data_IF_570519673351
#
_entry.id   IF_570519673351
#
_cell.length_a   1.000
_cell.length_b   1.000
_cell.length_c   1.000
_cell.angle_alpha   90.00
_cell.angle_beta   90.00
_cell.angle_gamma   90.00
#
_symmetry.space_group_name_H-M   'P 1'
#
loop_
_entity.id
_entity.type
_entity.pdbx_description
1 polymer ?
#
# COMPACT_ATOMS: atom_id res chain seq x y z
N UNK A 1 26.75 -63.59 -8.32
CA UNK A 1 26.28 -62.07 -8.88
C UNK A 1 25.61 -61.48 -8.58
N UNK A 2 26.02 -60.59 -7.54
CA UNK A 2 25.45 -58.98 -7.43
C UNK A 2 26.51 -57.81 -7.66
N UNK A 3 26.21 -57.05 -8.75
CA UNK A 3 26.66 -56.04 -9.41
C UNK A 3 26.55 -54.81 -8.18
N UNK A 4 27.17 -54.57 -7.60
CA UNK A 4 27.29 -53.39 -6.45
C UNK A 4 27.48 -52.23 -7.47
N UNK A 5 26.52 -51.39 -7.94
CA UNK A 5 26.39 -50.36 -8.86
C UNK A 5 27.24 -49.31 -7.63
N UNK A 6 27.97 -48.61 -8.15
CA UNK A 6 28.72 -47.84 -7.11
C UNK A 6 27.81 -46.30 -7.00
N UNK A 7 27.90 -45.94 -6.09
CA UNK A 7 26.54 -44.51 -6.11
C UNK A 7 27.08 -43.31 -6.95
N UNK A 8 28.22 -42.91 -7.33
CA UNK A 8 29.11 -42.76 -8.01
C UNK A 8 28.58 -42.63 -9.75
N UNK A 9 27.97 -43.77 -9.85
CA UNK A 9 27.46 -44.11 -11.45
C UNK A 9 25.72 -44.03 -11.40
N UNK A 10 25.42 -43.83 -10.49
CA UNK A 10 23.61 -43.91 -10.28
C UNK A 10 23.76 -42.33 -10.40
N UNK A 11 24.54 -41.15 -9.58
CA UNK A 11 24.57 -39.87 -9.63
C UNK A 11 24.70 -39.39 -11.11
N UNK A 12 25.65 -39.96 -12.14
CA UNK A 12 26.11 -39.41 -13.21
C UNK A 12 24.93 -39.81 -14.90
N UNK A 13 24.17 -40.66 -13.96
CA UNK A 13 23.25 -41.15 -15.10
C UNK A 13 21.87 -40.47 -14.59
N UNK A 14 21.69 -39.61 -13.32
CA UNK A 14 20.52 -39.04 -13.05
C UNK A 14 21.00 -37.26 -13.54
N UNK A 15 22.55 -36.75 -13.82
CA UNK A 15 22.99 -35.51 -14.17
C UNK A 15 22.47 -35.76 -15.49
N UNK A 16 23.13 -37.12 -16.31
CA UNK A 16 22.92 -36.71 -18.03
C UNK A 16 21.19 -36.83 -18.19
N UNK A 17 20.35 -37.19 -17.50
CA UNK A 17 18.61 -37.63 -17.63
C UNK A 17 18.40 -36.28 -17.29
N UNK A 18 19.03 -35.08 -16.37
CA UNK A 18 18.61 -34.06 -16.37
C UNK A 18 19.19 -33.27 -17.63
N UNK A 19 19.83 -32.87 -17.52
CA UNK A 19 20.71 -32.51 -19.05
C UNK A 19 20.11 -32.35 -19.87
N UNK A 20 19.39 -33.46 -20.23
CA UNK A 20 18.55 -33.99 -21.51
C UNK A 20 17.18 -33.49 -20.97
N UNK A 21 16.56 -33.67 -20.43
CA UNK A 21 15.13 -33.00 -19.93
C UNK A 21 15.24 -31.10 -20.02
N UNK A 22 16.76 -30.87 -19.42
CA UNK A 22 16.76 -29.15 -19.35
C UNK A 22 16.90 -29.10 -20.99
N UNK A 23 17.90 -29.75 -22.11
CA UNK A 23 17.72 -29.19 -23.20
C UNK A 23 16.32 -29.58 -23.95
N UNK A 24 15.69 -30.65 -23.69
CA UNK A 24 14.21 -30.77 -24.61
C UNK A 24 13.30 -29.73 -24.20
N UNK A 25 13.23 -29.48 -22.72
CA UNK A 25 12.63 -28.13 -22.46
C UNK A 25 12.79 -26.67 -23.10
N UNK A 26 13.95 -27.00 -23.92
CA UNK A 26 14.76 -25.68 -24.50
C UNK A 26 15.32 -24.91 -23.49
N UNK A 27 15.97 -25.12 -22.47
CA UNK A 27 16.46 -24.19 -21.49
C UNK A 27 18.08 -23.71 -21.84
N UNK A 28 18.90 -24.16 -22.87
CA UNK A 28 19.72 -23.92 -23.87
C UNK A 28 19.18 -23.11 -25.04
N UNK A 29 17.55 -22.88 -25.43
CA UNK A 29 17.29 -21.93 -26.57
C UNK A 29 16.77 -20.88 -25.86
N UNK A 30 16.63 -20.67 -24.55
CA UNK A 30 15.73 -19.36 -24.24
C UNK A 30 16.68 -18.41 -24.14
N UNK A 31 16.08 -17.69 -24.93
CA UNK A 31 17.01 -15.86 -24.75
C UNK A 31 15.79 -14.97 -25.31
N UNK A 32 16.53 -13.68 -24.62
CA UNK A 32 15.35 -12.76 -24.32
C UNK A 32 14.87 -12.13 -25.99
N UNK A 33 15.24 -12.45 -26.60
CA UNK A 33 15.10 -11.84 -28.39
C UNK A 33 13.77 -12.95 -28.74
N UNK A 34 13.81 -14.62 -28.29
CA UNK A 34 13.05 -15.17 -28.24
C UNK A 34 11.45 -15.32 -27.67
N UNK A 35 11.91 -14.95 -26.25
CA UNK A 35 10.70 -15.45 -25.34
C UNK A 35 10.16 -14.12 -24.73
N UNK A 36 9.36 -14.01 -24.50
CA UNK A 36 8.54 -12.57 -23.75
C UNK A 36 8.58 -13.42 -22.23
N UNK A 37 9.04 -14.26 -21.81
CA UNK A 37 9.07 -14.43 -20.40
C UNK A 37 10.35 -14.83 -19.84
N UNK A 38 11.29 -14.79 -20.83
CA UNK A 38 12.90 -14.82 -20.50
C UNK A 38 13.28 -14.36 -19.37
N UNK A 39 12.68 -13.10 -19.12
CA UNK A 39 13.06 -12.30 -17.77
C UNK A 39 12.71 -13.04 -16.83
N UNK A 40 11.06 -13.77 -16.40
CA UNK A 40 10.67 -14.54 -15.29
C UNK A 40 11.57 -15.53 -14.99
N UNK A 41 12.68 -16.27 -15.64
CA UNK A 41 13.62 -17.48 -15.69
C UNK A 41 13.94 -17.74 -14.16
N UNK A 42 14.22 -16.48 -13.66
CA UNK A 42 14.75 -16.89 -12.01
C UNK A 42 13.64 -16.48 -10.77
N UNK A 43 12.64 -15.72 -11.26
CA UNK A 43 11.46 -15.55 -10.77
C UNK A 43 9.80 -16.92 -10.51
N UNK A 44 9.51 -17.54 -11.19
CA UNK A 44 8.94 -18.30 -11.56
C UNK A 44 9.74 -19.78 -10.63
N UNK A 45 9.46 -20.08 -9.85
CA UNK A 45 10.06 -21.28 -9.27
C UNK A 45 8.72 -22.36 -9.15
N UNK A 46 7.47 -21.97 -9.23
CA UNK A 46 6.77 -22.81 -8.91
C UNK A 46 4.97 -23.08 -9.88
N UNK A 47 4.85 -24.39 -10.55
CA UNK A 47 4.04 -24.38 -11.10
C UNK A 47 2.71 -23.30 -10.86
N UNK A 48 2.09 -22.97 -9.68
CA UNK A 48 1.76 -22.47 -9.02
C UNK A 48 1.54 -20.81 -9.20
N UNK A 49 2.60 -19.96 -9.13
CA UNK A 49 3.33 -18.96 -9.41
C UNK A 49 2.75 -18.99 -11.42
N UNK A 50 3.29 -19.97 -11.88
CA UNK A 50 3.09 -19.45 -13.48
C UNK A 50 1.61 -19.00 -13.90
N UNK A 51 0.96 -20.43 -12.70
CA UNK A 51 -0.43 -19.88 -13.33
C UNK A 51 -1.29 -18.59 -12.67
N UNK A 52 -0.35 -18.07 -11.82
CA UNK A 52 -0.98 -17.08 -10.99
C UNK A 52 -0.83 -15.94 -11.73
N UNK A 53 0.59 -15.83 -12.51
CA UNK A 53 0.79 -15.06 -13.71
C UNK A 53 0.11 -14.97 -14.61
N UNK A 54 -0.24 -16.31 -15.32
CA UNK A 54 -1.20 -16.37 -16.55
C UNK A 54 -2.50 -15.72 -16.23
N UNK A 55 -2.90 -15.87 -15.10
CA UNK A 55 -4.26 -15.03 -14.42
C UNK A 55 -4.13 -13.77 -14.32
N UNK A 56 -3.34 -13.14 -13.85
CA UNK A 56 -3.21 -11.61 -14.06
C UNK A 56 -2.66 -11.09 -15.15
N UNK A 57 -2.31 -11.72 -16.14
CA UNK A 57 -2.18 -11.15 -17.72
C UNK A 57 -3.49 -11.60 -18.52
N UNK A 58 -3.74 -12.43 -18.11
CA UNK A 58 -5.16 -12.90 -18.89
C UNK A 58 -6.60 -11.38 -18.07
N UNK A 59 -6.27 -10.96 -16.85
CA UNK A 59 -7.06 -9.88 -16.18
C UNK A 59 -6.62 -8.59 -16.89
N UNK A 60 -5.40 -8.60 -16.60
CA UNK A 60 -4.93 -7.58 -17.31
C UNK A 60 -5.55 -7.37 -18.52
N UNK A 61 -5.43 -8.04 -19.33
CA UNK A 61 -5.60 -8.09 -20.88
C UNK A 61 -7.17 -7.89 -21.21
N UNK A 62 -7.81 -8.57 -20.95
CA UNK A 62 -8.79 -9.03 -21.12
C UNK A 62 -9.65 -8.07 -20.69
N UNK A 63 -9.77 -7.46 -18.77
CA UNK A 63 -10.60 -6.22 -18.61
C UNK A 63 -10.40 -5.31 -17.96
N UNK A 64 -8.94 -5.32 -17.36
CA UNK A 64 -8.62 -4.06 -16.50
C UNK A 64 -7.64 -3.09 -17.70
N UNK A 65 -7.12 -3.54 -18.41
CA UNK A 65 -6.52 -2.28 -19.12
C UNK A 65 -7.27 -1.93 -20.28
N UNK A 66 -8.23 -2.43 -21.05
CA UNK A 66 -9.36 -1.79 -21.68
C UNK A 66 -10.10 -1.21 -20.97
N UNK A 67 -10.36 -1.15 -19.59
CA UNK A 67 -11.53 -0.18 -18.57
C UNK A 67 -11.10 1.21 -18.28
N UNK A 68 -9.06 1.14 -18.21
CA UNK A 68 -8.56 1.99 -17.54
C UNK A 68 -8.19 3.32 -19.40
N UNK A 69 -8.09 2.22 -19.82
CA UNK A 69 -7.89 2.90 -21.84
C UNK A 69 -9.25 3.43 -21.73
N UNK A 70 -10.78 3.03 -21.81
CA UNK A 70 -11.62 3.75 -21.99
C UNK A 70 -11.84 5.19 -20.82
N UNK A 71 -11.59 4.39 -19.44
CA UNK A 71 -11.64 6.07 -18.35
C UNK A 71 -10.27 6.95 -19.05
N UNK A 72 -9.46 6.63 -19.56
CA UNK A 72 -8.76 8.05 -20.34
C UNK A 72 -9.16 8.69 -20.95
N UNK A 73 -9.73 8.37 -21.89
CA UNK A 73 -10.49 8.85 -22.88
C UNK A 73 -11.39 9.92 -22.47
N UNK A 74 -12.24 9.73 -21.46
CA UNK A 74 -13.23 10.46 -20.67
C UNK A 74 -12.05 11.56 -19.51
N UNK A 75 -11.19 11.30 -19.32
CA UNK A 75 -10.43 12.45 -17.84
C UNK A 75 -9.64 13.40 -18.85
N UNK A 76 -9.51 14.70 -18.08
CA UNK A 76 -9.02 15.88 -18.64
C UNK A 76 -7.12 15.28 -18.82
N UNK A 77 -7.26 16.14 -19.80
CA UNK A 77 -6.09 15.77 -20.25
C UNK A 77 -5.33 14.47 -21.20
N UNK A 78 -6.79 13.60 -21.58
CA UNK A 78 -6.57 12.19 -22.46
C UNK A 78 -5.39 11.65 -22.01
N UNK A 79 -5.06 11.74 -20.73
CA UNK A 79 -3.82 10.52 -20.17
C UNK A 79 -3.45 9.27 -21.44
N UNK A 80 -1.98 9.25 -21.71
CA UNK A 80 -1.62 8.10 -22.77
C UNK A 80 -1.22 7.03 -21.64
N UNK A 81 -1.49 7.05 -20.33
CA UNK A 81 -0.14 6.13 -19.65
C UNK A 81 -1.50 5.19 -18.54
N UNK A 82 -0.92 3.99 -18.12
CA UNK A 82 -2.01 4.15 -16.95
C UNK A 82 -1.48 4.77 -15.86
N UNK A 83 -0.06 5.27 -15.62
CA UNK A 83 0.21 6.22 -14.49
C UNK A 83 0.18 7.48 -14.46
N UNK A 84 -0.37 8.17 -15.71
CA UNK A 84 -1.07 9.42 -15.99
C UNK A 84 -2.66 9.19 -15.98
N UNK A 85 -3.30 8.47 -15.89
CA UNK A 85 -4.65 7.88 -15.65
C UNK A 85 -5.10 7.98 -14.02
N UNK A 86 -3.86 7.08 -13.30
CA UNK A 86 -4.38 7.29 -12.12
C UNK A 86 -3.46 8.59 -11.44
N UNK A 87 -2.82 9.22 -11.73
CA UNK A 87 -2.38 10.72 -11.39
C UNK A 87 -4.05 11.74 -11.67
N UNK A 88 -4.26 11.85 -12.82
CA UNK A 88 -5.75 12.31 -13.54
C UNK A 88 -6.94 12.22 -12.20
N UNK A 89 -7.39 10.82 -12.34
CA UNK A 89 -8.38 9.70 -11.30
C UNK A 89 -7.87 10.34 -9.87
N UNK A 90 -6.43 10.87 -9.00
CA UNK A 90 -6.40 11.01 -8.04
C UNK A 90 -6.61 12.85 -8.02
N UNK A 91 -6.54 13.64 -8.88
CA UNK A 91 -6.51 14.98 -8.93
C UNK A 91 -7.82 15.14 -8.65
N UNK A 92 -8.73 14.23 -9.30
CA UNK A 92 -10.31 14.43 -9.72
C UNK A 92 -10.85 14.12 -8.16
N UNK A 93 -10.41 13.28 -7.27
CA UNK A 93 -10.85 12.44 -5.93
C UNK A 93 -9.91 13.69 -4.76
N UNK A 94 -9.01 14.31 -5.02
CA UNK A 94 -8.94 15.56 -4.73
C UNK A 94 -9.59 16.87 -4.69
N UNK A 95 -10.01 17.00 -6.14
CA UNK A 95 -10.85 18.64 -6.56
C UNK A 95 -12.39 18.33 -6.02
N UNK A 96 -12.78 17.20 -5.89
CA UNK A 96 -13.97 16.65 -5.32
C UNK A 96 -13.92 16.78 -3.90
N UNK A 97 -12.99 16.51 -3.03
CA UNK A 97 -12.79 16.74 -1.65
C UNK A 97 -12.85 18.05 -1.46
N UNK A 98 -11.97 18.76 -2.50
CA UNK A 98 -12.21 20.24 -2.05
C UNK A 98 -13.21 21.14 -2.45
N UNK A 99 -14.16 21.15 -3.22
CA UNK A 99 -15.46 21.24 -3.73
C UNK A 99 -16.58 21.05 -2.14
N UNK A 100 -16.40 19.85 -2.06
CA UNK A 100 -16.94 19.41 -0.47
C UNK A 100 -16.87 20.73 0.56
N UNK A 101 -15.70 21.06 0.67
CA UNK A 101 -14.90 22.28 1.81
C UNK A 101 -15.43 23.81 0.82
N UNK A 102 -15.33 23.78 -0.15
CA UNK A 102 -15.12 24.87 -0.69
C UNK A 102 -16.14 25.17 -1.98
N UNK A 103 -16.99 25.99 -2.29
CA UNK A 103 -17.57 26.15 -3.27
C UNK A 103 -16.80 26.28 -4.54
N UNK A 104 -17.57 25.88 -6.01
CA UNK A 104 -16.59 26.40 -7.17
C UNK A 104 -15.72 27.16 -7.21
N UNK A 105 -16.26 28.39 -6.97
CA UNK A 105 -16.03 30.09 -6.58
C UNK A 105 -14.53 30.21 -6.03
N UNK A 106 -14.21 29.11 -5.32
CA UNK A 106 -12.39 29.17 -5.20
C UNK A 106 -11.66 29.09 -5.93
N UNK A 107 -11.94 28.11 -7.10
CA UNK A 107 -10.91 28.04 -8.45
C UNK A 107 -10.69 29.11 -9.26
N UNK A 108 -11.89 30.07 -9.00
CA UNK A 108 -12.26 31.15 -9.90
C UNK A 108 -11.94 32.49 -9.82
N UNK A 109 -10.88 32.10 -8.15
CA UNK A 109 -10.51 33.29 -7.66
C UNK A 109 -8.94 33.30 -7.94
N UNK A 110 -8.64 34.50 -8.59
CA UNK A 110 -7.08 34.67 -8.41
C UNK A 110 -6.22 35.06 -7.57
N UNK A 111 -6.64 36.01 -6.35
CA UNK A 111 -5.83 36.15 -5.33
C UNK A 111 -5.81 34.77 -4.02
N UNK A 112 -5.52 33.98 -4.90
CA UNK A 112 -6.07 32.53 -3.45
C UNK A 112 -4.43 31.98 -2.79
N UNK A 113 -3.61 32.74 -2.97
CA UNK A 113 -2.45 32.66 -2.51
C UNK A 113 -2.38 34.01 -0.87
N UNK A 114 -3.19 34.60 -1.37
CA UNK A 114 -3.06 36.13 -0.50
C UNK A 114 -4.73 35.59 0.60
N UNK A 115 -5.29 34.78 0.28
CA UNK A 115 -6.29 33.84 0.96
C UNK A 115 -6.28 32.58 2.11
N UNK A 116 -4.97 31.73 1.11
CA UNK A 116 -3.82 31.06 2.15
C UNK A 116 -3.34 31.48 3.37
N UNK A 117 -2.32 32.93 3.06
CA UNK A 117 -1.37 33.41 3.74
C UNK A 117 -2.05 34.49 5.09
N UNK A 118 -3.59 35.15 4.52
CA UNK A 118 -4.70 35.51 5.59
C UNK A 118 -5.43 34.14 6.86
N UNK A 119 -5.60 33.24 6.13
CA UNK A 119 -6.23 31.96 7.08
C UNK A 119 -4.87 31.14 8.24
N UNK A 120 -3.63 31.33 7.60
CA UNK A 120 -2.57 30.52 8.07
C UNK A 120 -2.83 31.08 9.60
N UNK A 121 -1.43 30.38 10.31
CA UNK A 121 -1.34 30.40 11.41
C UNK A 121 -0.09 31.87 11.49
N UNK A 122 0.38 32.06 12.76
CA UNK A 122 1.47 32.61 13.19
C UNK A 122 3.09 32.26 12.56
N UNK A 123 3.46 31.09 12.60
CA UNK A 123 4.34 30.13 12.57
C UNK A 123 4.71 29.82 11.09
N UNK A 124 3.18 29.82 10.29
CA UNK A 124 3.20 29.35 8.94
C UNK A 124 3.92 30.65 8.36
N UNK A 125 3.40 31.72 8.68
CA UNK A 125 3.86 33.29 8.03
C UNK A 125 5.28 33.83 8.35
N UNK A 126 5.41 33.19 9.32
CA UNK A 126 7.06 33.93 9.55
C UNK A 126 7.83 32.90 8.80
N UNK A 127 7.69 31.44 8.89
CA UNK A 127 8.71 30.57 8.11
C UNK A 127 8.73 31.11 6.64
N UNK A 128 7.12 31.53 5.83
CA UNK A 128 7.25 32.25 4.68
C UNK A 128 7.85 33.47 4.44
N UNK A 129 7.94 34.54 5.54
CA UNK A 129 7.98 35.65 5.51
C UNK A 129 7.10 36.59 5.17
N UNK A 130 5.79 36.34 5.12
CA UNK A 130 4.61 36.59 4.69
C UNK A 130 4.42 37.63 5.72
N UNK A 131 4.27 39.16 5.20
CA UNK A 131 3.82 40.21 6.16
C UNK A 131 2.12 40.63 5.62
N UNK A 132 1.12 39.75 6.33
CA UNK A 132 -0.50 40.55 6.02
C UNK A 132 -1.05 41.59 7.48
N UNK A 133 -1.04 42.35 7.11
CA UNK A 133 -1.67 43.70 7.68
C UNK A 133 -2.71 43.29 8.09
N UNK A 134 -3.26 43.67 9.93
CA UNK A 134 -4.65 43.16 10.24
C UNK A 134 -5.67 42.99 9.96
N UNK A 135 -5.91 44.18 9.41
CA UNK A 135 -7.38 44.94 8.83
C UNK A 135 -7.31 44.26 7.36
N UNK A 136 -6.65 43.81 6.32
CA UNK A 136 -6.28 43.63 5.64
C UNK A 136 -6.59 41.76 5.78
N UNK A 137 -6.14 41.16 6.93
CA UNK A 137 -5.93 39.91 7.10
C UNK A 137 -7.86 39.35 7.51
N UNK A 138 -8.48 40.68 8.12
CA UNK A 138 -9.68 40.17 8.21
C UNK A 138 -10.90 40.38 7.70
N UNK A 139 -10.16 41.39 6.52
CA UNK A 139 -11.41 41.05 4.99
C UNK A 139 -11.02 39.75 4.47
N UNK A 140 -9.92 39.63 4.17
CA UNK A 140 -9.64 38.47 3.60
C UNK A 140 -10.05 36.86 4.31
N UNK A 141 -9.87 37.02 5.17
CA UNK A 141 -10.80 36.13 6.32
C UNK A 141 -11.85 36.03 5.89
N UNK A 142 -12.79 36.63 5.50
CA UNK A 142 -13.66 37.43 5.63
C UNK A 142 -14.57 36.70 3.96
N UNK A 143 -13.38 36.50 3.05
CA UNK A 143 -13.79 36.77 1.53
C UNK A 143 -13.32 35.14 1.80
N UNK A 144 -12.56 34.81 2.38
CA UNK A 144 -11.92 33.25 2.64
C UNK A 144 -13.43 32.10 3.04
N UNK A 145 -13.82 32.71 4.31
CA UNK A 145 -15.20 32.14 5.12
C UNK A 145 -16.40 32.47 3.55
N UNK A 146 -16.77 32.98 2.97
CA UNK A 146 -17.46 33.38 1.81
C UNK A 146 -17.59 32.14 0.64
N UNK A 147 -15.93 31.78 0.53
CA UNK A 147 -15.77 30.38 -0.36
C UNK A 147 -16.02 29.14 0.43
N UNK A 148 -16.30 28.77 2.03
CA UNK A 148 -16.22 27.72 2.07
C UNK A 148 -17.66 27.29 1.75
N UNK A 149 -17.91 25.51 1.73
CA UNK A 149 -19.45 25.17 1.96
C UNK A 149 -20.23 25.26 3.34
N UNK A 150 -19.63 24.83 4.31
CA UNK A 150 -19.89 25.34 5.36
C UNK A 150 -19.61 26.61 6.04
N UNK A 151 -20.55 27.00 6.79
CA UNK A 151 -20.65 28.18 7.54
C UNK A 151 -19.34 28.27 9.03
N UNK A 152 -19.77 27.16 9.49
CA UNK A 152 -18.79 26.67 10.56
C UNK A 152 -17.46 26.18 10.14
N UNK A 153 -17.11 26.06 8.93
CA UNK A 153 -15.65 25.69 8.43
C UNK A 153 -14.34 25.73 9.94
N UNK A 154 -14.20 25.54 10.22
CA UNK A 154 -12.45 25.56 11.58
C UNK A 154 -11.33 26.41 10.72
N UNK A 155 -10.89 27.21 11.44
CA UNK A 155 -9.62 28.31 10.55
C UNK A 155 -8.92 27.27 10.16
N UNK A 156 -8.18 26.54 10.68
CA UNK A 156 -7.19 25.44 10.03
C UNK A 156 -7.58 24.50 8.98
N UNK A 157 -8.99 24.11 9.51
CA UNK A 157 -9.57 23.04 7.69
C UNK A 157 -9.87 24.43 6.41
N UNK A 158 -9.79 25.39 7.13
CA UNK A 158 -10.16 26.52 6.05
C UNK A 158 -8.75 26.41 5.48
N UNK A 159 -7.73 26.91 6.10
CA UNK A 159 -6.63 27.05 5.66
C UNK A 159 -6.32 25.69 4.64
N UNK A 160 -6.30 24.85 4.72
CA UNK A 160 -5.66 23.20 4.31
C UNK A 160 -6.62 23.45 2.89
N UNK A 161 -8.21 23.66 3.06
CA UNK A 161 -8.73 23.66 2.05
C UNK A 161 -8.22 24.80 0.47
N UNK A 162 -8.00 25.61 0.91
CA UNK A 162 -7.79 27.31 0.07
C UNK A 162 -6.05 26.86 -0.17
N UNK A 163 -5.14 25.78 0.81
CA UNK A 163 -3.74 25.53 0.15
C UNK A 163 -4.18 24.54 -0.74
N UNK A 164 -5.12 23.33 -0.10
CA UNK A 164 -5.32 22.20 -1.61
C UNK A 164 -6.20 23.04 -3.13
N UNK A 165 -6.93 23.84 -3.14
CA UNK A 165 -7.30 24.32 -4.10
C UNK A 165 -6.04 24.61 -4.82
N UNK A 166 -5.25 25.63 -4.15
CA UNK A 166 -3.89 26.38 -5.11
C UNK A 166 -3.14 25.29 -5.32
N UNK A 167 -2.88 24.01 -5.02
CA UNK A 167 -2.43 22.82 -5.33
C UNK A 167 -3.43 21.72 -6.28
N UNK A 168 -4.37 22.04 -6.36
CA UNK A 168 -5.52 21.51 -7.55
C UNK A 168 -4.62 22.27 -8.81
N UNK A 169 -5.30 23.47 -9.10
CA UNK A 169 -4.97 24.23 -9.74
C UNK A 169 -3.81 24.15 -10.68
N UNK A 170 -2.51 24.37 -9.74
CA UNK A 170 -1.43 23.83 -10.36
C UNK A 170 -1.49 22.81 -10.86
N UNK A 171 -1.32 21.42 -10.82
CA UNK A 171 -2.07 19.99 -11.11
C UNK A 171 -2.93 19.95 -12.45
N UNK A 172 -3.84 20.58 -11.62
CA UNK A 172 -5.24 20.40 -13.04
C UNK A 172 -4.49 21.50 -14.54
N UNK A 173 -3.66 22.84 -14.14
CA UNK A 173 -3.09 23.11 -15.49
C UNK A 173 -1.85 22.08 -16.14
N UNK A 174 -0.85 21.49 -15.44
CA UNK A 174 -0.07 20.54 -15.86
C UNK A 174 -0.50 19.40 -16.57
N UNK A 175 -1.89 18.86 -16.31
CA UNK A 175 -2.47 17.84 -16.78
C UNK A 175 -3.32 18.35 -17.86
N UNK A 176 -4.36 19.75 -18.08
CA UNK A 176 -5.00 19.87 -18.62
C UNK A 176 -4.71 21.00 -20.13
N UNK A 177 -3.35 21.36 -19.83
CA UNK A 177 -2.67 22.47 -20.71
C UNK A 177 -3.16 24.12 -19.73
N UNK A 178 -2.49 24.82 -20.13
CA UNK A 178 -2.89 26.57 -20.19
C UNK A 178 -4.03 27.06 -20.15
N UNK A 179 -4.65 25.87 -21.57
CA UNK A 179 -6.10 26.92 -21.68
C UNK A 179 -6.93 25.99 -21.33
N UNK A 180 -6.95 25.04 -20.23
CA UNK A 180 -8.04 24.54 -19.42
C UNK A 180 -8.39 25.27 -18.57
N UNK A 181 -10.33 25.72 -18.84
CA UNK A 181 -10.28 26.21 -17.29
C UNK A 181 -9.99 25.51 -16.50
N UNK A 182 -10.57 26.55 -15.30
CA UNK A 182 -10.90 26.02 -13.85
C UNK A 182 -11.18 24.43 -13.53
N UNK A 183 -10.58 23.77 -12.64
CA UNK A 183 -10.82 22.48 -11.89
C UNK A 183 -12.40 22.31 -11.44
N UNK A 184 -12.68 21.19 -12.85
CA UNK A 184 -14.21 20.83 -12.95
C UNK A 184 -14.19 19.27 -12.53
N UNK A 185 -15.45 18.94 -11.94
CA UNK A 185 -15.11 17.50 -11.79
C UNK A 185 -16.65 16.99 -13.18
N UNK A 186 -16.06 15.59 -13.88
CA UNK A 186 -17.31 15.11 -15.24
C UNK A 186 -18.25 14.73 -14.62
N UNK A 187 -19.64 15.18 -15.67
CA UNK A 187 -21.16 15.11 -15.12
C UNK A 187 -21.52 13.85 -14.82
N UNK A 188 -20.72 12.74 -15.02
CA UNK A 188 -20.96 11.54 -14.73
C UNK A 188 -20.47 11.05 -13.27
N UNK A 189 -21.10 10.94 -11.96
CA UNK A 189 -20.70 10.91 -10.86
C UNK A 189 -20.15 9.76 -10.47
N UNK A 190 -20.24 8.55 -11.50
CA UNK A 190 -19.52 7.17 -11.41
C UNK A 190 -18.14 7.21 -12.09
N UNK A 191 -17.95 8.11 -13.05
CA UNK A 191 -17.02 7.84 -13.95
C UNK A 191 -15.54 7.60 -12.69
N UNK A 192 -15.25 8.68 -11.95
CA UNK A 192 -14.37 8.79 -10.71
C UNK A 192 -14.00 7.23 -10.22
N UNK A 193 -15.44 6.90 -9.64
CA UNK A 193 -15.43 5.49 -8.52
C UNK A 193 -14.73 4.72 -9.72
N UNK A 194 -15.50 4.45 -10.81
CA UNK A 194 -14.95 3.32 -11.87
C UNK A 194 -13.55 3.51 -12.08
N UNK A 195 -13.34 4.77 -12.63
CA UNK A 195 -12.18 4.84 -13.38
C UNK A 195 -10.92 4.80 -12.45
N UNK A 196 -11.59 4.87 -10.55
CA UNK A 196 -10.08 4.46 -9.59
C UNK A 196 -10.33 2.78 -9.60
N UNK A 197 -11.26 2.50 -9.74
CA UNK A 197 -11.52 0.71 -9.83
C UNK A 197 -10.65 0.45 -10.34
N UNK A 198 -10.30 0.83 -11.93
CA UNK A 198 -9.83 0.18 -12.81
C UNK A 198 -8.89 0.51 -12.81
N UNK A 199 -7.71 1.16 -12.66
CA UNK A 199 -6.61 1.91 -12.08
C UNK A 199 -6.20 0.89 -11.09
N UNK A 200 -6.60 1.31 -9.99
CA UNK A 200 -6.29 0.14 -9.15
C UNK A 200 -6.03 -1.13 -9.18
N UNK A 201 -7.02 -1.81 -10.14
CA UNK A 201 -6.81 -3.52 -10.15
C UNK A 201 -5.79 -3.25 -11.31
N UNK A 202 -5.43 -2.52 -12.50
CA UNK A 202 -4.64 -2.28 -13.23
C UNK A 202 -3.14 -2.17 -12.51
N UNK A 203 -3.01 -1.53 -11.98
CA UNK A 203 -1.68 -0.99 -10.68
C UNK A 203 -1.39 -2.36 -10.17
N UNK A 204 -2.08 -3.26 -9.52
CA UNK A 204 -2.20 -4.10 -8.90
C UNK A 204 -1.41 -5.28 -9.93
N UNK A 205 -1.72 -5.51 -10.71
CA UNK A 205 -2.02 -6.59 -11.59
C UNK A 205 -0.29 -6.11 -12.53
N UNK A 206 -0.26 -4.96 -12.94
CA UNK A 206 1.30 -4.29 -13.32
C UNK A 206 2.24 -4.41 -12.51
N UNK A 207 1.99 -4.45 -11.04
CA UNK A 207 2.88 -4.58 -9.70
C UNK A 207 3.37 -5.71 -9.77
N UNK A 208 2.24 -7.28 -9.45
CA UNK A 208 2.51 -8.22 -9.70
C UNK A 208 3.41 -9.06 -11.07
N UNK A 209 3.15 -8.51 -11.85
CA UNK A 209 3.97 -8.84 -13.25
C UNK A 209 5.53 -7.90 -13.54
N UNK A 210 5.41 -6.79 -13.10
CA UNK A 210 6.44 -6.20 -13.00
C UNK A 210 7.54 -6.45 -11.96
N UNK A 211 7.72 -7.56 -10.66
CA UNK A 211 7.87 -8.46 -9.99
C UNK A 211 8.67 -9.21 -10.94
N UNK A 212 7.99 -9.91 -11.60
CA UNK A 212 8.58 -11.60 -12.56
C UNK A 212 9.27 -10.98 -13.51
N UNK A 213 9.14 -9.79 -14.26
CA UNK A 213 9.84 -9.35 -15.11
C UNK A 213 11.35 -9.01 -15.24
N UNK A 214 11.05 -7.81 -14.73
CA UNK A 214 11.95 -6.87 -14.44
C UNK A 214 11.61 -5.82 -13.03
N UNK A 215 12.30 -5.69 -11.93
CA UNK A 215 11.90 -4.92 -10.94
C UNK A 215 11.87 -3.33 -10.68
N UNK A 216 12.36 -3.38 -11.71
CA UNK A 216 13.29 -1.78 -12.21
C UNK A 216 12.50 -1.20 -13.88
N UNK A 217 11.86 -2.13 -14.36
CA UNK A 217 11.13 -1.58 -15.58
C UNK A 217 9.28 -0.96 -14.83
N UNK A 218 9.59 0.40 -14.98
CA UNK A 218 7.97 1.00 -14.74
C UNK A 218 7.01 0.53 -16.00
N UNK A 219 6.51 -0.53 -15.94
CA UNK A 219 4.90 -0.87 -16.63
C UNK A 219 3.70 0.17 -16.48
N UNK A 220 3.44 0.98 -15.31
CA UNK A 220 2.71 1.92 -15.73
C UNK A 220 3.27 3.58 -16.28
N UNK A 221 4.23 3.55 -16.81
CA UNK A 221 4.92 4.56 -17.27
C UNK A 221 5.02 4.21 -18.83
N UNK A 222 4.57 2.93 -19.23
CA UNK A 222 4.38 2.87 -20.77
C UNK A 222 3.71 3.16 -21.10
N UNK A 223 3.52 3.78 -22.66
CA UNK A 223 2.26 4.24 -23.14
C UNK A 223 0.95 3.08 -23.34
N UNK A 224 0.46 3.19 -23.83
CA UNK A 224 -0.99 2.13 -23.74
C UNK A 224 -0.57 1.10 -24.79
N UNK A 225 -0.34 1.51 -25.57
CA UNK A 225 0.08 0.54 -26.76
C UNK A 225 1.41 -0.08 -26.86
N UNK A 226 1.96 0.58 -26.06
CA UNK A 226 3.29 -0.54 -25.88
C UNK A 226 3.40 -1.41 -24.85
N UNK A 227 2.72 -1.21 -23.86
CA UNK A 227 1.93 -1.94 -22.86
C UNK A 227 0.72 -2.94 -23.30
N UNK A 228 0.15 -2.84 -24.55
CA UNK A 228 -0.57 -3.74 -25.14
C UNK A 228 -0.07 -4.93 -25.81
N UNK A 229 1.28 -4.14 -26.33
CA UNK A 229 1.98 -4.93 -27.27
C UNK A 229 2.90 -6.01 -26.21
N UNK A 230 3.54 -5.11 -25.54
CA UNK A 230 4.25 -6.40 -24.09
C UNK A 230 2.69 -7.37 -23.72
N UNK A 231 2.04 -7.18 -23.48
CA UNK A 231 1.49 -8.01 -22.40
C UNK A 231 0.71 -8.82 -24.00
N UNK A 232 0.55 -8.70 -25.12
CA UNK A 232 0.57 -9.57 -26.20
C UNK A 232 1.27 -10.68 -26.53
N UNK A 233 2.91 -9.81 -26.37
CA UNK A 233 3.76 -11.05 -26.55
C UNK A 233 3.97 -12.06 -25.30
N UNK A 234 3.30 -11.69 -24.11
CA UNK A 234 3.69 -12.81 -22.88
C UNK A 234 2.84 -13.82 -23.11
N UNK A 235 1.63 -13.02 -24.20
CA UNK A 235 0.30 -14.23 -23.94
C UNK A 235 0.77 -15.14 -25.22
N UNK A 236 1.44 -14.87 -25.83
CA UNK A 236 1.99 -15.60 -27.26
C UNK A 236 2.98 -16.80 -26.98
N UNK A 237 3.84 -15.92 -25.42
CA UNK A 237 4.59 -16.76 -25.26
C UNK A 237 4.46 -17.94 -23.73
N UNK A 238 2.97 -17.79 -23.45
CA UNK A 238 2.55 -18.56 -22.11
C UNK A 238 3.14 -20.12 -22.68
N UNK A 239 3.60 -20.70 -23.31
CA UNK A 239 4.76 -22.29 -23.45
C UNK A 239 5.44 -21.80 -22.78
N UNK A 240 6.27 -20.82 -22.78
CA UNK A 240 7.46 -20.61 -21.91
C UNK A 240 7.11 -20.77 -20.44
N UNK A 241 6.16 -19.74 -20.06
CA UNK A 241 5.56 -19.49 -18.58
C UNK A 241 5.47 -20.77 -17.97
N UNK A 242 4.88 -21.55 -18.77
CA UNK A 242 4.36 -22.90 -18.01
C UNK A 242 5.99 -23.98 -17.95
N UNK A 243 6.44 -23.97 -19.00
CA UNK A 243 8.23 -24.73 -18.49
C UNK A 243 8.95 -24.01 -17.63
N UNK A 244 8.76 -22.86 -17.32
CA UNK A 244 9.81 -21.87 -16.26
C UNK A 244 10.24 -22.67 -15.27
N UNK A 245 9.16 -23.32 -14.21
CA UNK A 245 9.41 -23.58 -13.05
C UNK A 245 9.94 -25.34 -12.82
N UNK A 246 9.65 -26.20 -14.34
CA UNK A 246 10.62 -27.28 -14.40
C UNK A 246 12.29 -26.85 -14.88
N UNK A 247 12.20 -26.12 -15.50
CA UNK A 247 13.44 -25.74 -16.31
C UNK A 247 14.30 -25.34 -15.27
N UNK A 248 13.59 -24.61 -14.22
CA UNK A 248 14.01 -23.91 -12.79
C UNK A 248 14.63 -25.13 -11.87
N UNK A 249 13.66 -25.88 -11.41
CA UNK A 249 13.72 -27.13 -11.15
C UNK A 249 15.16 -28.20 -11.13
N UNK A 250 15.04 -27.79 -12.33
CA UNK A 250 16.23 -28.95 -13.31
C UNK A 250 17.84 -28.08 -13.25
N UNK A 251 18.14 -27.06 -13.31
CA UNK A 251 18.70 -26.09 -13.61
C UNK A 251 19.46 -26.00 -11.90
N UNK A 252 18.43 -25.92 -10.61
CA UNK A 252 18.48 -25.95 -9.14
C UNK A 252 19.11 -28.03 -9.05
N UNK A 253 18.98 -28.22 -9.47
CA UNK A 253 19.40 -30.20 -9.40
C UNK A 253 20.77 -30.11 -10.09
N UNK A 254 21.13 -29.46 -11.34
CA UNK A 254 22.20 -29.80 -11.68
C UNK A 254 23.26 -29.34 -10.53
N UNK A 255 24.52 -29.67 -10.58
CA UNK A 255 25.61 -29.43 -9.30
C UNK A 255 26.08 -28.28 -9.72
N UNK A 256 26.28 -27.63 -8.74
CA UNK A 256 26.91 -26.00 -8.99
C UNK A 256 28.29 -25.77 -9.11
N UNK A 257 29.35 -26.84 -9.15
CA UNK A 257 30.56 -26.77 -9.24
C UNK A 257 30.87 -27.78 -10.57
N UNK A 258 31.25 -26.45 -11.56
CA UNK A 258 31.77 -26.71 -12.70
C UNK A 258 30.89 -26.69 -14.03
N UNK A 259 29.43 -27.17 -13.88
CA UNK A 259 27.93 -27.02 -15.01
C UNK A 259 27.94 -25.77 -15.30
N UNK A 260 28.30 -24.17 -14.14
CA UNK A 260 27.72 -22.96 -14.84
C UNK A 260 28.68 -22.60 -15.97
N UNK A 261 29.91 -22.97 -15.93
CA UNK A 261 30.79 -22.79 -16.83
C UNK A 261 30.68 -23.37 -18.26
N UNK A 262 29.99 -24.64 -18.51
CA UNK A 262 29.76 -25.13 -19.32
C UNK A 262 27.99 -25.09 -19.62
N UNK A 263 27.36 -24.93 -19.05
CA UNK A 263 25.96 -23.89 -19.16
C UNK A 263 25.94 -22.89 -20.05
N UNK A 264 27.21 -21.98 -19.08
CA UNK A 264 26.89 -20.79 -20.41
C UNK A 264 27.73 -21.00 -21.79
N UNK A 265 28.42 -21.53 -22.19
CA UNK A 265 29.19 -22.29 -23.24
C UNK A 265 27.98 -22.59 -24.44
N UNK A 266 27.27 -23.58 -23.62
CA UNK A 266 26.10 -24.51 -24.49
C UNK A 266 24.67 -23.30 -24.93
N UNK A 267 24.70 -22.56 -23.77
CA UNK A 267 23.98 -21.43 -23.60
C UNK A 267 24.46 -20.51 -25.19
N UNK A 268 25.76 -19.92 -25.16
CA UNK A 268 25.97 -19.31 -26.16
C UNK A 268 26.64 -19.80 -27.60
N UNK A 269 26.44 -21.54 -27.42
CA UNK A 269 26.18 -22.07 -29.23
C UNK A 269 25.29 -22.06 -29.80
N UNK A 270 24.36 -22.00 -28.47
CA UNK A 270 22.66 -22.92 -29.18
C UNK A 270 22.62 -24.53 -29.42
N UNK A 271 23.43 -24.90 -28.71
CA UNK A 271 23.78 -26.13 -28.97
C UNK A 271 22.83 -27.42 -28.94
N UNK A 272 23.42 -27.78 -30.20
CA UNK A 272 22.06 -29.21 -30.78
C UNK A 272 21.87 -30.72 -29.99
N UNK A 273 21.21 -31.33 -29.97
CA UNK A 273 20.67 -32.20 -29.37
C UNK A 273 22.25 -33.39 -29.38
N UNK A 274 23.08 -33.62 -30.01
CA UNK A 274 24.30 -33.98 -30.17
C UNK A 274 25.25 -33.53 -29.73
N UNK A 275 25.28 -32.54 -29.29
CA UNK A 275 26.16 -31.36 -28.68
C UNK A 275 26.04 -31.41 -27.22
N UNK A 276 24.72 -31.62 -26.61
CA UNK A 276 24.47 -31.71 -25.40
C UNK A 276 24.54 -32.94 -24.80
N UNK A 277 24.90 -33.99 -25.76
CA UNK A 277 25.46 -35.01 -25.18
C UNK A 277 26.46 -35.67 -25.15
N UNK A 278 27.35 -35.08 -25.80
CA UNK A 278 28.68 -35.13 -26.10
C UNK A 278 29.67 -34.25 -24.50
N UNK A 279 29.05 -33.15 -24.59
CA UNK A 279 29.08 -31.92 -23.57
C UNK A 279 29.01 -32.58 -22.34
N UNK A 280 27.31 -33.53 -22.03
CA UNK A 280 27.32 -34.27 -20.57
C UNK A 280 28.32 -35.22 -20.79
N UNK A 281 28.75 -36.07 -21.55
CA UNK A 281 29.95 -36.96 -21.34
C UNK A 281 31.33 -36.35 -20.94
N UNK A 282 31.40 -35.40 -21.79
CA UNK A 282 32.39 -34.36 -21.10
C UNK A 282 32.56 -33.94 -19.91
N UNK A 283 32.15 -33.84 -18.93
CA UNK A 283 31.39 -33.49 -17.57
C UNK A 283 31.14 -34.50 -17.01
N UNK A 284 31.12 -35.79 -17.44
CA UNK A 284 31.10 -36.54 -16.34
C UNK A 284 32.49 -36.92 -16.14
N UNK A 285 33.57 -37.20 -17.07
CA UNK A 285 34.72 -37.87 -17.33
C UNK A 285 35.15 -36.48 -16.36
N UNK A 286 34.92 -35.10 -16.35
CA UNK A 286 35.63 -34.13 -15.31
C UNK A 286 35.37 -34.42 -14.25
N UNK A 287 33.87 -34.78 -13.56
CA UNK A 287 33.81 -35.13 -12.68
C UNK A 287 34.41 -36.41 -11.84
N UNK A 288 34.58 -36.90 -12.33
CA UNK A 288 34.61 -38.78 -12.48
C UNK A 288 36.50 -38.92 -11.97
N UNK A 289 37.20 -37.89 -12.80
CA UNK A 289 38.73 -38.30 -12.50
C UNK A 289 39.08 -36.96 -11.57
N UNK A 290 39.76 -38.18 -10.13
CA UNK A 290 39.96 -37.45 -9.48
C UNK A 290 41.53 -36.52 -9.79
N UNK A 291 41.37 -35.22 -9.93
CA UNK A 291 42.73 -34.44 -9.90
C UNK A 291 43.48 -35.17 -9.01
N UNK A 292 44.77 -35.30 -9.63
CA UNK A 292 45.84 -36.42 -8.69
C UNK A 292 46.44 -35.51 -7.70
N UNK A 293 46.28 -35.52 -6.61
CA UNK A 293 46.87 -34.96 -5.10
C UNK A 293 48.18 -35.68 -5.15
N UNK A 294 49.36 -35.26 -5.81
CA UNK A 294 50.51 -35.76 -5.45
C UNK A 294 50.74 -35.59 -4.28
N UNK A 295 50.90 -36.37 -2.77
CA UNK A 295 51.30 -36.38 -1.88
C UNK A 295 52.81 -37.51 -1.58
N UNK A 296 53.40 -37.60 -1.63
CA UNK A 296 54.40 -38.29 -1.42
C UNK A 296 54.56 -39.74 -0.47
N UNK A 297 55.51 -40.52 -0.47
CA UNK A 297 55.18 -42.03 -0.01
C UNK A 297 55.78 -41.22 1.16
N UNK A 298 55.27 -41.52 2.94
CA UNK A 298 56.03 -42.13 3.71
C UNK A 298 55.37 -43.20 4.51
N UNK A 299 56.78 -44.04 4.61
CA UNK A 299 56.90 -45.17 5.51
C UNK A 299 55.65 -46.01 6.85
N UNK A 300 56.10 -47.07 6.34
CA UNK A 300 55.64 -47.97 7.35
C UNK A 300 56.49 -47.69 8.50
N UNK A 301 56.24 -47.82 9.70
CA UNK A 301 56.23 -49.17 10.43
C UNK A 301 55.02 -49.78 11.30
N UNK A 302 55.02 -51.17 11.40
CA UNK A 302 54.72 -52.02 12.76
C UNK A 302 53.80 -52.02 13.97
N UNK A 303 53.50 -52.79 14.46
CA UNK A 303 52.24 -52.52 15.30
C UNK A 303 52.32 -53.63 16.86
N UNK A 304 51.87 -52.35 18.12
CA UNK A 304 51.58 -52.85 19.04
C UNK A 304 50.75 -52.50 20.49
N UNK A 305 49.95 -52.78 20.76
CA UNK A 305 49.22 -52.72 22.09
C UNK A 305 48.49 -51.05 22.11
N UNK A 306 46.89 -51.48 23.02
CA UNK A 306 46.81 -50.96 23.72
C UNK A 306 47.04 -51.33 24.84
N UNK A 307 47.65 -50.59 26.35
CA UNK A 307 45.93 -49.94 26.79
C UNK A 307 45.96 -48.73 28.14
N UNK A 308 45.29 -48.26 28.26
CA UNK A 308 44.69 -47.46 29.86
C UNK A 308 45.39 -46.44 30.24
N UNK A 309 44.44 -45.42 30.42
CA UNK A 309 44.68 -43.98 31.37
C UNK A 309 45.91 -43.82 32.45
N UNK A 310 45.94 -42.86 33.07
CA UNK A 310 45.49 -41.87 33.25
C UNK A 310 45.75 -40.39 33.71
N UNK A 311 45.24 -39.37 33.90
CA UNK A 311 45.62 -37.76 34.00
C UNK A 311 46.94 -37.67 34.37
N UNK A 312 47.28 -36.33 34.08
CA UNK A 312 47.48 -34.98 35.04
C UNK A 312 48.63 -34.04 33.88
N UNK A 313 48.14 -33.05 34.52
CA UNK A 313 48.75 -31.16 34.51
C UNK A 313 49.06 -30.74 32.39
N UNK A 314 48.50 -29.61 32.45
CA UNK A 314 48.48 -27.98 32.20
C UNK A 314 49.75 -27.69 32.88
N UNK A 315 50.56 -26.96 32.01
CA UNK A 315 50.47 -25.39 31.50
C UNK A 315 51.07 -24.82 30.30
N UNK A 316 50.48 -24.52 29.59
CA UNK A 316 50.32 -22.87 28.91
C UNK A 316 51.66 -22.46 28.58
N UNK A 317 51.69 -21.49 27.27
CA UNK A 317 50.42 -20.93 26.51
C UNK A 317 51.09 -20.50 25.30
N UNK A 318 50.11 -19.43 24.86
CA UNK A 318 50.12 -18.76 23.42
C UNK A 318 49.49 -19.35 22.18
N UNK A 319 48.28 -18.58 22.32
CA UNK A 319 47.65 -18.00 20.70
C UNK A 319 46.55 -17.21 21.00
N UNK A 320 47.31 -15.78 20.04
CA UNK A 320 46.55 -14.61 20.28
C UNK A 320 45.01 -14.49 20.29
N UNK A 321 44.30 -13.91 20.69
CA UNK A 321 42.55 -13.28 20.44
C UNK A 321 42.25 -13.18 19.21
N UNK A 322 41.46 -13.30 19.06
CA UNK A 322 39.68 -12.54 18.56
C UNK A 322 38.77 -13.46 18.99
N UNK A 323 38.55 -13.26 19.73
CA UNK A 323 37.14 -13.71 20.58
C UNK A 323 35.72 -12.66 19.67
N UNK A 324 34.83 -12.89 19.00
CA UNK A 324 33.53 -12.68 18.40
C UNK A 324 32.98 -12.48 19.86
N UNK A 325 32.50 -10.94 20.28
CA UNK A 325 31.79 -10.73 21.23
C UNK A 325 30.74 -10.32 20.98
N UNK A 326 29.72 -11.36 20.97
CA UNK A 326 28.03 -11.40 20.92
C UNK A 326 27.92 -10.74 21.70
N UNK A 327 27.69 -9.22 21.90
CA UNK A 327 26.35 -8.43 23.07
C UNK A 327 25.31 -8.09 22.62
N UNK A 328 24.64 -8.88 23.51
CA UNK A 328 23.45 -8.93 23.77
C UNK A 328 23.07 -7.29 24.17
N UNK A 329 22.20 -6.31 23.96
CA UNK A 329 21.71 -5.00 24.30
C UNK A 329 20.92 -5.68 25.60
N UNK A 330 21.64 -5.64 26.86
CA UNK A 330 20.88 -5.38 28.15
C UNK A 330 20.13 -3.79 27.67
N UNK A 331 18.12 -4.08 27.68
CA UNK A 331 17.44 -3.38 28.27
C UNK A 331 18.01 -2.82 29.80
N UNK A 332 18.48 -1.83 30.31
CA UNK A 332 18.54 -1.37 31.66
C UNK A 332 17.39 -0.14 31.57
N UNK A 333 16.78 -0.59 32.54
CA UNK A 333 15.39 0.01 33.22
C UNK A 333 15.57 1.14 33.56
N UNK A 334 15.46 2.44 32.62
CA UNK A 334 15.70 3.86 33.41
C UNK A 334 13.97 4.05 33.49
N UNK A 335 14.16 4.27 34.76
CA UNK A 335 12.94 4.75 36.08
C UNK A 335 12.81 6.36 35.48
N UNK A 336 11.88 6.88 34.88
CA UNK A 336 11.78 8.34 34.88
C UNK A 336 10.66 8.76 35.89
N UNK A 337 10.99 9.50 36.73
CA UNK A 337 10.27 10.42 37.73
C UNK A 337 9.20 10.61 37.65
N UNK A 338 8.33 10.68 38.60
CA UNK A 338 7.15 11.37 38.65
C UNK A 338 6.89 12.51 38.73
N UNK A 339 6.48 13.60 37.91
CA UNK A 339 6.14 15.15 38.22
C UNK A 339 5.94 15.33 39.18
N UNK A 340 6.42 15.98 40.31
CA UNK A 340 5.85 16.84 41.55
C UNK A 340 5.12 17.76 41.08
N UNK A 341 4.23 18.17 41.39
CA UNK A 341 3.05 19.08 42.09
C UNK A 341 3.75 20.08 42.50
N UNK A 342 3.72 21.34 42.13
CA UNK A 342 3.92 22.41 42.38
C UNK A 342 2.77 23.54 41.86
N UNK A 343 2.45 23.94 43.30
CA UNK A 343 1.64 24.73 43.21
C UNK A 343 2.04 26.26 42.68
N UNK A 344 0.65 26.83 42.06
CA UNK A 344 1.14 28.37 40.87
C UNK A 344 0.96 28.76 42.48
N UNK A 345 2.37 29.96 42.38
CA UNK A 345 2.50 31.47 43.35
C UNK A 345 1.77 31.99 42.71
N UNK A 346 0.09 32.84 43.06
CA UNK A 346 -0.04 34.05 42.54
C UNK A 346 -0.02 35.67 42.37
N UNK A 347 0.71 35.83 40.93
CA UNK A 347 0.16 37.77 40.95
C UNK A 347 -0.40 38.04 40.03
N UNK A 348 -1.45 38.98 40.28
CA UNK A 348 -2.02 40.22 39.87
C UNK A 348 -2.86 39.82 38.00
N UNK A 349 -3.67 39.91 38.89
CA UNK A 349 -5.27 40.47 38.01
C UNK A 349 -4.92 41.97 37.19
N UNK A 350 -5.63 42.07 36.16
CA UNK A 350 -5.82 43.57 36.10
C UNK A 350 -7.52 43.77 35.53
N UNK A 351 -7.91 43.97 36.82
CA UNK A 351 -9.59 45.13 36.25
C UNK A 351 -9.92 45.21 34.97
N UNK A 352 -11.14 44.54 34.90
CA UNK A 352 -11.79 45.65 33.64
C UNK A 352 -13.07 45.73 33.91
N UNK A 353 -13.84 47.33 33.55
CA UNK A 353 -14.99 47.29 34.23
C UNK A 353 -15.85 46.93 33.23
N UNK A 354 -17.52 46.66 34.01
CA UNK A 354 -18.80 45.92 32.86
C UNK A 354 -19.41 47.03 32.00
N UNK A 355 -19.05 46.66 31.15
CA UNK A 355 -19.94 47.96 29.62
C UNK A 355 -21.43 47.17 29.97
N UNK A 356 -22.34 47.94 29.81
CA UNK A 356 -23.72 48.04 30.06
C UNK A 356 -24.62 47.55 29.10
N UNK A 357 -25.61 46.50 29.81
CA UNK A 357 -27.00 46.09 28.95
C UNK A 357 -27.65 47.12 28.19
N UNK A 358 -27.74 47.43 26.74
CA UNK A 358 -28.59 47.78 25.72
C UNK A 358 -29.95 47.25 25.36
N UNK A 359 -30.86 48.12 25.76
CA UNK A 359 -32.33 47.49 26.26
C UNK A 359 -33.00 47.44 24.68
N UNK A 360 -33.79 46.33 24.52
CA UNK A 360 -34.47 45.98 24.17
C UNK A 360 -35.73 47.01 23.45
N UNK A 361 -35.74 47.14 22.22
CA UNK A 361 -36.70 48.55 21.65
C UNK A 361 -37.26 47.68 20.38
N UNK A 362 -39.10 47.81 20.65
CA UNK A 362 -39.86 46.87 19.83
C UNK A 362 -39.86 47.49 18.61
N UNK A 363 -39.81 46.02 17.77
CA UNK A 363 -40.64 46.62 16.58
C UNK A 363 -42.35 47.06 16.33
N UNK A 364 -42.78 47.63 15.48
CA UNK A 364 -43.88 48.45 15.08
C UNK A 364 -44.61 47.24 14.59
N UNK A 365 -46.00 46.95 14.34
CA UNK A 365 -47.05 46.39 13.77
C UNK A 365 -47.91 47.35 12.52
N UNK A 366 -47.83 46.21 11.44
CA UNK A 366 -49.05 46.63 10.49
C UNK A 366 -48.57 45.13 9.51
N UNK A 367 -49.21 44.14 9.07
CA UNK A 367 -50.32 43.59 8.90
C UNK A 367 -50.13 43.16 7.39
N UNK A 368 -51.31 42.27 7.14
CA UNK A 368 -50.99 41.24 6.44
C UNK A 368 -51.62 40.19 5.10
N UNK A 369 -50.70 39.78 3.69
CA UNK A 369 -51.18 39.37 2.89
C UNK A 369 -50.47 37.95 3.39
N UNK A 370 -51.35 36.90 2.35
CA UNK A 370 -50.76 35.61 1.45
C UNK A 370 -50.48 34.57 2.37
N UNK A 371 -51.40 33.54 3.02
CA UNK A 371 -51.18 32.12 3.27
C UNK A 371 -50.51 31.26 2.66
N UNK A 372 -49.81 30.92 2.93
CA UNK A 372 -48.75 29.80 3.13
C UNK A 372 -48.98 28.94 3.70
N UNK A 373 -49.25 27.19 2.85
CA UNK A 373 -49.68 26.59 3.96
C UNK A 373 -48.85 25.85 4.39
N UNK A 374 -48.78 25.31 5.80
CA UNK A 374 -47.75 24.78 6.69
C UNK A 374 -46.85 23.76 6.48
N UNK A 375 -45.96 23.70 5.92
CA UNK A 375 -45.11 22.20 5.65
C UNK A 375 -45.16 21.50 6.74
N UNK A 376 -45.05 20.39 6.62
CA UNK A 376 -45.06 19.74 8.29
C UNK A 376 -43.29 20.14 9.04
N UNK A 377 -43.23 20.72 10.36
CA UNK A 377 -42.20 20.51 11.13
C UNK A 377 -41.41 19.38 10.79
N UNK A 378 -40.01 18.69 10.86
CA UNK A 378 -39.62 17.71 11.36
C UNK A 378 -39.56 17.92 12.64
N UNK A 379 -39.79 16.44 13.19
CA UNK A 379 -39.45 16.33 14.69
C UNK A 379 -37.62 16.99 15.07
N UNK A 380 -37.65 17.74 16.08
CA UNK A 380 -36.14 17.86 16.13
C UNK A 380 -35.63 17.18 16.58
N UNK A 381 -34.47 16.57 16.45
CA UNK A 381 -33.27 15.64 16.93
C UNK A 381 -33.58 15.37 17.79
N UNK A 382 -33.17 14.28 18.41
CA UNK A 382 -32.64 14.43 19.98
C UNK A 382 -31.06 14.84 19.88
N UNK A 383 -30.44 15.36 21.24
CA UNK A 383 -29.05 15.66 21.29
C UNK A 383 -28.12 14.12 21.46
N UNK A 384 -26.99 13.68 20.48
CA UNK A 384 -26.16 12.74 20.61
C UNK A 384 -25.96 12.60 22.43
N UNK A 385 -25.79 11.67 23.00
CA UNK A 385 -25.63 11.48 24.08
C UNK A 385 -24.22 11.55 24.29
N UNK A 386 -23.51 11.94 25.37
CA UNK A 386 -22.34 12.69 25.70
C UNK A 386 -21.58 11.44 26.50
N UNK A 387 -21.11 10.13 25.34
CA UNK A 387 -20.69 9.22 25.97
C UNK A 387 -19.25 8.88 25.45
N UNK A 388 -18.71 8.01 26.53
CA UNK A 388 -16.71 8.66 26.18
C UNK A 388 -16.54 6.99 25.46
N UNK A 389 -16.31 7.24 23.99
CA UNK A 389 -16.59 6.14 23.20
C UNK A 389 -14.69 5.30 23.75
N UNK A 390 -14.43 3.96 22.88
CA UNK A 390 -13.77 3.51 23.39
C UNK A 390 -13.14 2.85 24.73
N UNK A 391 -14.24 2.22 25.73
CA UNK A 391 -14.22 2.03 26.96
C UNK A 391 -14.40 0.42 26.53
N UNK A 392 -14.35 -0.76 27.03
CA UNK A 392 -14.99 -2.12 27.19
C UNK A 392 -16.42 -2.38 27.34
N UNK A 393 -17.42 -2.79 26.74
CA UNK A 393 -18.84 -2.44 26.71
C UNK A 393 -19.17 -2.82 28.55
N UNK A 394 -18.28 -3.68 29.43
CA UNK A 394 -18.56 -3.91 30.91
C UNK A 394 -18.57 -2.10 31.55
N UNK A 395 -18.05 -1.61 30.97
CA UNK A 395 -18.03 0.17 31.76
C UNK A 395 -19.14 0.98 31.06
N UNK A 396 -19.92 1.11 30.15
CA UNK A 396 -20.94 1.76 29.62
C UNK A 396 -22.15 0.87 30.66
N UNK A 397 -23.20 2.01 31.43
CA UNK A 397 -24.58 1.46 32.27
C UNK A 397 -25.38 1.30 30.93
N UNK A 398 -26.55 -0.38 31.69
CA UNK A 398 -27.44 -0.03 30.23
C UNK A 398 -28.15 0.79 29.80
N UNK A 399 -28.32 1.90 30.77
CA UNK A 399 -29.23 3.20 30.19
C UNK A 399 -28.44 4.30 29.01
N UNK A 400 -27.16 3.93 29.47
CA UNK A 400 -26.08 4.49 28.09
C UNK A 400 -25.87 3.97 26.75
N UNK A 401 -26.13 2.92 27.10
CA UNK A 401 -26.48 2.17 25.79
C UNK A 401 -27.53 2.06 25.24
N UNK A 402 -29.07 2.09 25.82
CA UNK A 402 -30.38 2.55 25.34
C UNK A 402 -30.58 3.76 25.01
N UNK A 403 -30.04 4.70 25.17
CA UNK A 403 -29.82 6.34 24.61
C UNK A 403 -29.06 6.17 24.04
N UNK A 404 -27.90 5.62 23.47
CA UNK A 404 -27.32 6.04 22.04
C UNK A 404 -28.20 4.61 21.16
N UNK A 405 -28.87 3.72 21.21
CA UNK A 405 -29.58 2.69 20.72
C UNK A 405 -30.92 3.96 20.23
N UNK A 406 -31.52 4.36 21.16
CA UNK A 406 -32.96 5.45 20.99
C UNK A 406 -32.14 6.42 19.59
N UNK A 407 -31.25 6.95 20.17
CA UNK A 407 -30.46 8.44 19.29
C UNK A 407 -30.21 7.63 17.82
N UNK A 408 -29.96 6.85 17.67
CA UNK A 408 -29.76 6.16 16.58
C UNK A 408 -31.02 5.40 15.65
N UNK A 409 -31.78 4.91 16.50
CA UNK A 409 -33.15 4.71 16.25
C UNK A 409 -34.02 5.95 15.71
N UNK A 410 -33.91 7.09 16.43
CA UNK A 410 -34.51 8.62 15.91
C UNK A 410 -34.13 9.33 14.82
N UNK A 411 -33.04 8.20 14.08
CA UNK A 411 -32.64 9.00 12.44
C UNK A 411 -33.77 8.95 11.78
N UNK A 412 -34.67 7.79 11.86
CA UNK A 412 -35.48 7.66 10.55
C UNK A 412 -35.16 6.77 9.75
N UNK A 413 -34.10 5.84 9.44
CA UNK A 413 -34.01 5.13 9.11
C UNK A 413 -34.17 3.89 8.89
N UNK A 414 -35.07 3.08 8.28
CA UNK A 414 -36.05 1.39 8.57
C UNK A 414 -34.86 0.75 8.69
N UNK A 415 -33.89 0.41 9.61
CA UNK A 415 -33.25 -0.49 10.30
C UNK A 415 -33.65 -1.81 10.98
N UNK A 416 -33.49 -3.34 10.92
CA UNK A 416 -33.48 -4.05 11.37
C UNK A 416 -32.78 -4.57 12.29
N UNK A 417 -33.15 -4.83 13.39
CA UNK A 417 -32.32 -5.16 15.49
C UNK A 417 -31.25 -5.24 14.89
N UNK A 418 -30.73 -6.06 13.67
CA UNK A 418 -29.32 -6.31 13.74
C UNK A 418 -28.45 -5.48 13.10
N UNK A 419 -28.93 -4.53 12.76
CA UNK A 419 -28.35 -3.34 11.68
C UNK A 419 -28.27 -2.15 12.65
N UNK A 420 -28.89 -1.87 13.66
CA UNK A 420 -29.29 -1.27 14.68
C UNK A 420 -28.31 -1.25 15.96
N UNK A 421 -27.90 -2.67 16.06
CA UNK A 421 -26.94 -3.28 16.66
C UNK A 421 -25.31 -3.04 16.30
N UNK A 422 -25.38 -3.66 14.85
CA UNK A 422 -23.92 -2.72 13.78
C UNK A 422 -23.75 -1.25 14.43
N UNK A 423 -24.87 -0.63 14.00
CA UNK A 423 -24.85 0.98 13.90
C UNK A 423 -24.32 1.40 15.21
N UNK A 424 -24.81 0.89 16.68
CA UNK A 424 -24.59 1.19 18.04
C UNK A 424 -23.14 0.72 17.84
N UNK A 425 -22.80 -0.35 17.40
CA UNK A 425 -21.20 -0.69 17.69
C UNK A 425 -20.13 0.00 16.68
N UNK A 426 -20.94 0.66 15.63
CA UNK A 426 -19.81 1.53 15.05
C UNK A 426 -19.84 2.89 15.87
N UNK A 427 -20.89 3.47 16.47
CA UNK A 427 -20.70 4.87 17.41
C UNK A 427 -20.06 4.48 18.59
N UNK A 428 -20.17 3.20 19.21
CA UNK A 428 -18.99 2.62 20.61
C UNK A 428 -17.94 2.51 20.17
N UNK A 429 -17.41 2.33 19.12
CA UNK A 429 -15.80 2.35 19.07
C UNK A 429 -15.40 0.62 18.93
N UNK A 430 -15.98 -0.27 18.94
CA UNK A 430 -15.94 -1.57 18.70
C UNK A 430 -15.90 -2.81 17.70
N UNK A 431 -14.61 -3.36 17.45
CA UNK A 431 -13.91 -3.29 16.29
C UNK A 431 -14.12 -5.07 15.89
N UNK A 432 -15.16 -5.50 16.92
CA UNK A 432 -15.85 -7.29 16.41
C UNK A 432 -16.46 -7.57 17.53
N UNK A 433 -17.32 -8.40 17.44
CA UNK A 433 -18.58 -9.02 17.96
C UNK A 433 -18.02 -10.15 18.81
N UNK A 434 -18.05 -9.70 20.08
CA UNK A 434 -18.39 -10.46 20.78
C UNK A 434 -19.60 -10.89 21.62
N UNK A 435 -19.38 -12.28 22.21
CA UNK A 435 -20.84 -12.64 22.68
C UNK A 435 -21.30 -11.62 23.37
N UNK A 436 -20.45 -10.99 24.74
CA UNK A 436 -21.00 -9.99 25.73
C UNK A 436 -21.36 -8.98 25.12
N UNK A 437 -20.90 -8.30 23.96
CA UNK A 437 -21.39 -7.53 23.15
C UNK A 437 -22.70 -7.15 22.44
N UNK A 438 -22.97 -8.31 21.91
CA UNK A 438 -24.25 -8.66 21.30
C UNK A 438 -25.05 -8.97 22.74
N UNK A 439 -24.68 -9.53 23.37
CA UNK A 439 -25.69 -9.75 24.67
C UNK A 439 -26.48 -8.22 25.37
N UNK A 440 -25.22 -7.58 25.57
CA UNK A 440 -25.91 -6.02 26.08
C UNK A 440 -26.74 -5.18 24.85
N UNK A 441 -26.44 -4.98 23.48
CA UNK A 441 -26.47 -4.39 22.86
C UNK A 441 -27.75 -4.86 22.26
N UNK A 442 -27.51 -5.86 22.47
CA UNK A 442 -29.06 -6.73 21.87
C UNK A 442 -30.41 -6.24 23.15
N UNK A 443 -30.09 -6.37 24.11
CA UNK A 443 -30.72 -6.45 25.72
C UNK A 443 -31.46 -4.87 24.91
N UNK A 444 -30.10 -3.50 24.68
CA UNK A 444 -31.05 -2.25 24.56
C UNK A 444 -31.60 -2.23 23.25
N UNK A 445 -31.36 -2.72 22.20
CA UNK A 445 -32.06 -2.94 20.91
C UNK A 445 -33.34 -3.24 21.09
N UNK A 446 -33.46 -4.33 22.18
CA UNK A 446 -34.99 -4.91 22.59
C UNK A 446 -35.57 -3.87 23.73
N UNK A 447 -34.97 -2.85 24.37
CA UNK A 447 -35.48 -2.05 25.04
C UNK A 447 -36.04 -0.86 24.18
N UNK A 448 -35.80 -0.57 23.01
CA UNK A 448 -36.00 0.74 22.25
C UNK A 448 -36.86 0.32 21.46
N UNK A 449 -37.31 -1.03 20.91
CA UNK A 449 -38.03 -1.51 19.79
C UNK A 449 -39.26 -2.44 20.69
N UNK A 450 -38.97 -2.99 21.85
CA UNK A 450 -40.18 -3.61 23.10
C UNK A 450 -41.22 -3.00 23.33
#
# INVERSE_FOLDING_TARGET
MTATSSPTSSLTTELREDLRSYADLGGLTLTADTHAWYAAVDTIGTPEEARAASTVLAELRGRDLPAVRKAATSLVGAPGTVGETGRAVALLIRVRRTLAALGPQAYDTEDLDELIAATANGAWRKERGVKVPLLRRRSLRGRARGLASSRWARAGALHAALTAAAEDRTKWAALAGADAGAPALPDDAELINNAAEAVQATSLGLTALGRLLRPERDLEALSFDDLVDLLDRLAADEGTLYRLPALRSLRDRLPAEGLDALYVELTAEEAAEAVVEAVAEAVVEAITVPEPRAEEPAAEPEPVEEPLVEAVTEPEPVIEAVVEAVVEPVVEVVTVPEPRVEEPVAEAEPVVEPEPVAVIEAEPVAEPEAAAVPQPRRPRRPRKPSITVGKPVTAYSPEELTAVVRWIDTDGEKRTDDELLRAAMKELGFARIGPRIKEALGAAVSEVRG
#
